data_IF_641925808452
#
_entry.id   IF_641925808452
#
_cell.length_a   1.000
_cell.length_b   1.000
_cell.length_c   1.000
_cell.angle_alpha   90.00
_cell.angle_beta   90.00
_cell.angle_gamma   90.00
#
_symmetry.space_group_name_H-M   'P 1'
#
loop_
_entity.id
_entity.type
_entity.pdbx_description
1 polymer ?
#
# COMPACT_ATOMS: atom_id res chain seq x y z
N UNK A 1 30.25 -28.08 -7.57
CA UNK A 1 29.73 -27.72 -6.18
C UNK A 1 30.20 -26.63 -5.70
N UNK A 2 29.11 -25.70 -5.40
CA UNK A 2 29.15 -24.31 -5.02
C UNK A 2 29.70 -24.87 -3.69
N UNK A 3 31.11 -24.07 -2.89
CA UNK A 3 31.20 -23.85 -1.09
C UNK A 3 30.34 -23.17 -0.96
N UNK A 4 30.21 -23.18 0.90
CA UNK A 4 28.99 -22.28 1.49
C UNK A 4 29.59 -21.09 1.14
N UNK A 5 30.83 -20.28 1.31
CA UNK A 5 31.24 -19.39 1.50
C UNK A 5 31.44 -18.28 0.43
N UNK A 6 31.46 -19.26 -0.82
CA UNK A 6 31.15 -18.48 -1.96
C UNK A 6 29.37 -18.27 -2.33
N UNK A 7 28.48 -19.10 -1.91
CA UNK A 7 26.79 -18.89 -2.25
C UNK A 7 26.80 -17.55 -0.47
N UNK A 8 27.29 -17.27 -0.05
CA UNK A 8 27.10 -16.42 1.25
C UNK A 8 27.78 -15.28 0.76
N UNK A 9 28.95 -15.44 0.23
CA UNK A 9 29.58 -14.19 -0.79
C UNK A 9 28.65 -13.38 -1.88
N UNK A 10 28.24 -14.24 -2.33
CA UNK A 10 27.08 -13.97 -3.62
C UNK A 10 25.84 -13.46 -3.32
N UNK A 11 25.43 -13.63 -2.18
CA UNK A 11 24.16 -13.58 -1.59
C UNK A 11 24.18 -12.00 -1.01
N UNK A 12 25.77 -11.61 -0.62
CA UNK A 12 25.78 -10.22 0.28
C UNK A 12 26.23 -9.66 -0.88
N UNK A 13 26.57 -9.47 -1.88
CA UNK A 13 26.87 -9.27 -3.47
C UNK A 13 25.24 -8.52 -4.03
N UNK A 14 24.83 -9.24 -3.77
CA UNK A 14 23.45 -9.43 -4.73
C UNK A 14 22.26 -8.50 -3.32
N UNK A 15 22.82 -8.91 -2.19
CA UNK A 15 21.93 -7.95 -1.05
C UNK A 15 22.44 -6.37 -1.22
N UNK A 16 23.63 -6.15 -1.71
CA UNK A 16 24.34 -4.45 -1.66
C UNK A 16 23.69 -4.12 -3.47
N UNK A 17 23.81 -5.07 -4.31
CA UNK A 17 23.08 -4.38 -5.65
C UNK A 17 21.75 -4.33 -5.55
N UNK A 18 21.53 -4.82 -4.70
CA UNK A 18 19.48 -4.79 -4.69
C UNK A 18 19.60 -3.44 -3.51
N UNK A 19 20.12 -3.55 -2.40
CA UNK A 19 20.13 -1.95 -2.25
C UNK A 19 20.62 -0.88 -2.28
N UNK A 20 21.56 -0.61 -3.32
CA UNK A 20 21.49 0.33 -4.36
C UNK A 20 20.88 0.42 -5.57
N UNK A 21 20.33 -0.39 -5.77
CA UNK A 21 18.68 -0.51 -6.37
C UNK A 21 17.48 0.10 -6.03
N UNK A 22 17.46 -0.06 -4.72
CA UNK A 22 16.63 0.96 -4.12
C UNK A 22 16.68 2.33 -3.54
N UNK A 23 18.07 2.39 -3.33
CA UNK A 23 18.16 3.95 -3.36
C UNK A 23 18.02 4.52 -4.64
N UNK A 24 18.51 4.60 -5.72
CA UNK A 24 18.04 4.92 -6.95
C UNK A 24 16.78 4.83 -7.40
N UNK A 25 16.01 4.05 -7.17
CA UNK A 25 14.60 4.18 -7.39
C UNK A 25 14.14 5.59 -5.94
N UNK A 26 14.43 5.09 -4.96
CA UNK A 26 13.94 6.17 -4.23
C UNK A 26 14.38 7.47 -4.59
N UNK A 27 15.67 7.72 -5.18
CA UNK A 27 15.81 8.90 -5.63
C UNK A 27 15.14 9.67 -6.83
N UNK A 28 15.20 8.51 -7.87
CA UNK A 28 14.23 8.93 -9.01
C UNK A 28 12.89 9.16 -8.90
N UNK A 29 12.08 8.46 -7.89
CA UNK A 29 10.72 8.60 -7.93
C UNK A 29 10.51 9.78 -6.63
N UNK A 30 11.10 10.16 -5.84
CA UNK A 30 11.34 11.33 -5.48
C UNK A 30 10.79 12.50 -6.07
N UNK A 31 11.55 12.35 -7.20
CA UNK A 31 11.75 13.97 -8.39
C UNK A 31 10.45 13.69 -9.12
N UNK A 32 9.51 12.68 -9.11
CA UNK A 32 8.39 12.62 -9.90
C UNK A 32 7.22 12.82 -9.16
N UNK A 33 7.46 12.93 -7.45
CA UNK A 33 6.48 13.32 -6.63
C UNK A 33 6.13 14.94 -6.45
N UNK A 34 4.54 14.95 -6.24
CA UNK A 34 4.04 16.42 -6.46
C UNK A 34 4.14 16.31 -4.46
N UNK A 35 5.22 16.69 -3.88
CA UNK A 35 5.12 17.25 -2.71
C UNK A 35 5.73 18.37 -1.97
N UNK A 36 4.97 19.00 -0.77
CA UNK A 36 6.13 20.25 -0.05
C UNK A 36 6.96 19.69 0.68
N UNK A 37 6.78 18.23 0.69
CA UNK A 37 8.05 18.17 1.86
C UNK A 37 8.90 16.77 1.32
N UNK A 38 10.34 17.02 0.22
CA UNK A 38 10.81 16.28 -0.51
C UNK A 38 11.67 15.64 0.18
N UNK A 39 11.88 15.88 1.49
CA UNK A 39 12.99 14.99 2.28
C UNK A 39 12.23 13.85 3.40
N UNK A 40 10.92 13.74 3.53
CA UNK A 40 10.23 13.17 4.24
C UNK A 40 9.68 11.87 3.43
N UNK A 41 9.06 12.04 1.87
CA UNK A 41 8.88 11.70 0.80
C UNK A 41 10.18 10.53 0.54
N UNK A 42 11.10 11.02 0.34
CA UNK A 42 12.39 10.20 0.29
C UNK A 42 12.91 9.42 0.95
N UNK A 43 12.63 9.52 2.56
CA UNK A 43 12.57 8.55 3.53
C UNK A 43 11.85 7.31 3.79
N UNK A 44 10.80 7.84 2.85
CA UNK A 44 9.58 6.81 2.82
C UNK A 44 9.67 6.15 1.64
N UNK A 45 10.50 6.65 0.62
CA UNK A 45 10.99 6.13 -0.78
C UNK A 45 11.40 5.05 -0.50
N UNK A 46 12.61 5.21 0.23
CA UNK A 46 13.97 4.96 0.82
C UNK A 46 13.34 3.44 1.50
N UNK A 47 12.85 3.59 2.19
CA UNK A 47 12.03 2.54 3.56
C UNK A 47 11.12 1.40 2.20
N UNK A 48 10.54 2.15 1.53
CA UNK A 48 9.20 1.05 0.65
C UNK A 48 10.52 0.54 0.13
N UNK A 49 11.53 0.97 -1.16
CA UNK A 49 12.63 -0.06 -1.56
C UNK A 49 13.10 -0.83 -1.14
N UNK A 50 14.02 -0.05 0.12
CA UNK A 50 14.98 -0.95 0.81
C UNK A 50 13.95 -2.38 1.51
N UNK A 51 12.34 -2.27 1.49
CA UNK A 51 11.94 -3.09 1.88
C UNK A 51 11.97 -4.68 0.99
N UNK A 52 12.32 -4.29 -0.27
CA UNK A 52 12.39 -5.74 -1.10
C UNK A 52 13.39 -6.55 -0.84
N UNK A 53 14.66 -6.20 0.10
CA UNK A 53 15.69 -6.51 0.79
C UNK A 53 14.73 -7.67 1.59
N UNK A 54 14.04 -7.67 2.31
CA UNK A 54 13.36 -8.74 2.91
C UNK A 54 12.91 -9.98 2.34
N UNK A 55 12.54 -10.33 0.50
CA UNK A 55 12.54 -11.12 0.45
C UNK A 55 13.58 -12.47 -0.08
N UNK A 56 14.97 -11.44 -0.40
CA UNK A 56 16.02 -12.70 -0.30
C UNK A 56 16.76 -13.25 1.25
N UNK A 57 16.45 -11.86 1.88
CA UNK A 57 16.75 -12.59 3.45
C UNK A 57 15.86 -13.77 3.31
N UNK A 58 14.73 -13.48 3.93
CA UNK A 58 13.32 -14.43 4.13
C UNK A 58 13.94 -15.76 3.33
N UNK A 59 14.48 -16.26 2.01
CA UNK A 59 14.51 -16.98 1.51
C UNK A 59 16.23 -17.70 2.28
N UNK A 60 17.04 -16.95 2.42
CA UNK A 60 18.79 -17.23 2.35
C UNK A 60 18.48 -17.65 4.10
N UNK A 61 17.66 -17.10 5.05
CA UNK A 61 17.46 -17.79 6.38
C UNK A 61 17.09 -19.15 6.54
N UNK A 62 16.51 -19.76 5.20
CA UNK A 62 16.37 -21.26 5.65
C UNK A 62 17.32 -21.81 5.00
N UNK A 63 18.42 -21.47 3.94
CA UNK A 63 19.10 -22.13 3.23
C UNK A 63 20.17 -21.84 4.12
N UNK A 64 20.34 -20.64 4.99
CA UNK A 64 21.64 -20.65 5.72
C UNK A 64 21.39 -21.93 7.65
N UNK A 65 19.79 -21.87 7.75
CA UNK A 65 19.87 -22.79 8.35
C UNK A 65 20.03 -24.36 8.30
N UNK A 66 19.93 -24.60 7.32
CA UNK A 66 19.69 -26.12 6.67
C UNK A 66 21.34 -25.88 6.31
N UNK A 67 22.19 -25.60 5.62
CA UNK A 67 23.52 -25.38 5.78
C UNK A 67 24.21 -25.17 6.84
N UNK A 68 23.59 -25.55 7.71
CA UNK A 68 24.45 -24.87 9.11
C UNK A 68 25.15 -23.41 9.15
N UNK A 69 25.47 -22.89 8.47
CA UNK A 69 25.61 -21.27 8.79
C UNK A 69 25.13 -20.61 9.30
N UNK A 70 23.96 -20.54 10.09
CA UNK A 70 23.34 -19.56 11.17
C UNK A 70 23.21 -21.20 12.15
N UNK A 71 22.64 -20.86 13.31
CA UNK A 71 22.39 -21.72 14.34
C UNK A 71 20.64 -22.29 13.85
N UNK A 72 20.14 -23.51 14.36
CA UNK A 72 18.67 -23.24 13.33
C UNK A 72 17.94 -22.06 14.80
N UNK A 73 18.11 -21.54 15.94
CA UNK A 73 17.72 -20.65 16.42
C UNK A 73 17.92 -18.94 15.80
N UNK A 74 18.67 -18.79 15.26
CA UNK A 74 19.14 -17.58 14.47
C UNK A 74 18.32 -17.10 13.46
N UNK A 75 18.51 -19.24 12.37
CA UNK A 75 17.71 -19.10 11.12
C UNK A 75 16.33 -19.07 11.62
N UNK A 76 15.40 -19.46 12.60
CA UNK A 76 14.30 -19.39 13.06
C UNK A 76 13.55 -17.95 13.19
N UNK A 77 14.64 -17.14 13.72
CA UNK A 77 14.54 -16.02 14.05
C UNK A 77 14.21 -15.09 12.93
N UNK A 78 15.70 -15.17 12.00
CA UNK A 78 15.74 -14.28 11.21
C UNK A 78 14.37 -14.62 9.95
N UNK A 79 13.94 -15.87 9.81
CA UNK A 79 13.03 -16.71 9.33
C UNK A 79 11.16 -15.60 9.36
N UNK A 80 11.66 -16.40 10.79
CA UNK A 80 10.04 -15.54 10.94
C UNK A 80 9.38 -14.33 11.23
N UNK A 81 11.22 -13.28 11.65
CA UNK A 81 10.53 -11.79 11.15
C UNK A 81 10.77 -10.94 9.94
N UNK A 82 11.70 -11.81 9.04
CA UNK A 82 11.28 -11.54 7.53
C UNK A 82 10.24 -12.16 7.22
N UNK A 83 9.90 -13.15 7.68
CA UNK A 83 8.32 -13.51 7.04
C UNK A 83 7.30 -12.32 7.44
N UNK A 84 7.23 -12.48 8.74
CA UNK A 84 6.25 -11.28 9.42
C UNK A 84 6.17 -9.40 8.71
N UNK A 85 6.90 -9.14 7.97
CA UNK A 85 7.34 -8.07 7.33
C UNK A 85 7.07 -8.38 6.07
N UNK A 86 7.81 -9.61 5.09
CA UNK A 86 7.04 -9.79 3.78
C UNK A 86 5.71 -9.75 3.49
N UNK A 87 4.91 -10.82 4.89
CA UNK A 87 3.23 -10.57 4.74
C UNK A 87 3.18 -9.29 5.02
N UNK A 88 3.20 -8.23 5.91
CA UNK A 88 2.67 -6.55 6.45
C UNK A 88 2.81 -6.05 4.83
N UNK A 89 3.77 -6.13 4.02
CA UNK A 89 4.17 -5.34 2.88
C UNK A 89 3.88 -5.80 1.71
N UNK A 90 3.88 -6.99 1.57
CA UNK A 90 3.49 -7.49 0.02
C UNK A 90 2.15 -8.21 0.23
N UNK A 91 1.70 -8.87 1.35
CA UNK A 91 0.58 -9.45 0.67
C UNK A 91 -0.99 -8.68 1.54
N UNK A 92 -0.29 -8.04 3.06
CA UNK A 92 -1.63 -7.58 3.60
C UNK A 92 -2.34 -6.66 3.06
N UNK A 93 -1.65 -5.27 2.37
CA UNK A 93 -2.19 -4.17 1.59
C UNK A 93 -2.72 -4.89 0.55
N UNK A 94 -2.71 -5.85 0.07
CA UNK A 94 -3.90 -6.59 -1.39
C UNK A 94 -5.35 -7.32 -0.81
N UNK A 95 -4.98 -7.17 0.83
CA UNK A 95 -6.22 -8.33 0.94
C UNK A 95 -7.17 -7.30 1.78
N UNK A 96 -8.07 -6.53 0.50
CA UNK A 96 -9.28 -5.71 0.74
C UNK A 96 -10.56 -6.78 1.78
N UNK A 97 -10.65 -6.17 2.79
CA UNK A 97 -11.78 -7.00 3.50
C UNK A 97 -13.17 -5.81 3.59
N UNK A 98 -13.95 -6.19 3.30
CA UNK A 98 -15.63 -5.53 3.66
C UNK A 98 -16.30 -6.06 5.07
N UNK A 99 -16.28 -5.05 5.59
CA UNK A 99 -16.97 -5.37 7.15
C UNK A 99 -18.18 -4.57 6.90
N UNK A 100 -18.93 -5.31 7.32
CA UNK A 100 -20.63 -5.15 7.16
C UNK A 100 -21.31 -4.95 8.97
N UNK A 101 -21.80 -3.47 9.19
CA UNK A 101 -22.38 -3.47 10.40
C UNK A 101 -23.85 -3.02 9.85
N UNK A 102 -24.66 -3.28 11.18
CA UNK A 102 -26.10 -2.92 11.18
C UNK A 102 -26.66 -1.95 12.35
N UNK A 103 -27.34 -0.77 11.83
CA UNK A 103 -27.41 -0.11 12.84
C UNK A 103 -29.17 0.01 12.58
N UNK A 104 -29.93 0.19 14.09
CA UNK A 104 -31.30 0.17 14.04
C UNK A 104 -31.48 1.55 14.95
N UNK A 105 -31.98 2.35 13.80
CA UNK A 105 -32.62 3.66 14.32
C UNK A 105 -34.04 3.53 15.53
N UNK A 106 -34.08 4.72 16.49
CA UNK A 106 -34.81 4.71 17.20
C UNK A 106 -36.01 4.57 16.82
N UNK A 107 -37.43 3.59 17.67
CA UNK A 107 -38.52 3.57 17.16
C UNK A 107 -39.44 4.71 16.38
N UNK A 108 -38.84 6.04 16.46
CA UNK A 108 -39.91 6.72 16.68
C UNK A 108 -39.07 7.31 15.22
N UNK A 109 -38.14 7.28 14.64
CA UNK A 109 -37.32 7.58 13.24
C UNK A 109 -37.04 6.44 12.56
N UNK A 110 -38.16 5.63 12.14
CA UNK A 110 -38.22 4.61 10.77
C UNK A 110 -37.57 5.50 9.81
N UNK A 111 -36.69 4.42 8.81
CA UNK A 111 -36.57 4.55 7.41
C UNK A 111 -37.61 4.21 6.79
N UNK A 112 -38.39 4.51 5.72
CA UNK A 112 -38.95 3.77 4.65
C UNK A 112 -38.32 2.72 4.33
N UNK A 113 -36.75 2.35 3.83
CA UNK A 113 -36.70 1.41 3.49
C UNK A 113 -34.98 1.31 4.35
N UNK A 114 -34.35 0.22 4.81
CA UNK A 114 -33.01 -0.13 4.83
C UNK A 114 -32.07 0.82 4.02
N UNK A 115 -30.96 1.53 4.30
CA UNK A 115 -30.32 1.91 3.32
C UNK A 115 -28.67 1.19 3.37
N UNK A 116 -28.07 1.08 2.77
CA UNK A 116 -27.00 0.81 2.55
C UNK A 116 -26.13 1.84 2.50
N UNK A 117 -24.64 2.27 3.06
CA UNK A 117 -24.18 3.01 2.81
C UNK A 117 -22.32 2.16 3.11
N UNK A 118 -21.64 2.40 1.85
CA UNK A 118 -20.27 2.25 1.74
C UNK A 118 -19.49 2.75 2.08
N UNK A 119 -18.14 3.27 3.48
CA UNK A 119 -17.69 4.03 3.64
C UNK A 119 -16.42 3.75 3.40
N UNK A 120 -15.50 4.90 2.95
CA UNK A 120 -14.16 4.40 2.35
C UNK A 120 -12.93 5.74 3.17
N UNK A 121 -12.23 5.48 3.38
CA UNK A 121 -11.01 6.52 4.20
C UNK A 121 -9.42 6.11 3.90
N UNK A 122 -8.94 6.83 3.94
CA UNK A 122 -7.31 6.26 3.87
C UNK A 122 -6.61 5.97 2.77
N UNK A 123 -7.10 6.13 1.78
CA UNK A 123 -6.53 5.50 0.61
C UNK A 123 -5.49 5.65 -0.04
N UNK A 124 -4.48 6.60 0.28
CA UNK A 124 -3.51 7.40 0.58
C UNK A 124 -2.54 6.43 -0.84
N UNK A 125 -3.04 7.22 -2.00
CA UNK A 125 -3.01 6.86 -3.42
C UNK A 125 -1.75 7.76 -3.42
N UNK A 126 -0.98 7.50 -4.10
CA UNK A 126 0.39 8.19 -4.90
C UNK A 126 2.22 7.85 -4.85
N UNK A 127 2.43 8.35 -3.08
CA UNK A 127 3.94 7.94 -2.94
C UNK A 127 4.14 6.95 -3.46
N UNK A 128 3.47 5.49 -3.29
CA UNK A 128 4.35 4.24 -3.61
C UNK A 128 3.46 3.41 -4.45
N UNK A 129 3.69 2.68 -5.77
CA UNK A 129 3.55 2.47 -6.50
C UNK A 129 2.77 1.07 -6.37
N UNK A 130 1.87 0.49 -7.13
CA UNK A 130 0.68 -0.40 -6.93
C UNK A 130 -0.53 -0.30 -6.84
N UNK A 131 -0.46 1.05 -6.63
CA UNK A 131 -2.50 0.94 -6.28
C UNK A 131 -3.64 0.92 -7.15
N UNK A 132 -3.01 0.76 -8.62
CA UNK A 132 -4.24 0.44 -9.23
C UNK A 132 -5.06 -0.64 -9.37
N UNK A 133 -3.70 -1.65 -8.76
CA UNK A 133 -4.70 -3.00 -8.17
C UNK A 133 -5.17 -2.86 -7.14
N UNK A 134 -5.61 -2.36 -6.02
CA UNK A 134 -5.96 -1.83 -4.74
C UNK A 134 -6.86 -1.21 -4.88
N UNK A 135 -6.83 -0.20 -6.10
CA UNK A 135 -8.17 0.28 -6.24
C UNK A 135 -9.09 0.01 -6.98
N UNK A 136 -8.96 -1.23 -8.03
CA UNK A 136 -9.42 -2.01 -9.17
C UNK A 136 -10.68 -2.87 -8.25
N UNK A 137 -9.79 -3.50 -6.86
CA UNK A 137 -10.25 -4.36 -5.93
C UNK A 137 -11.30 -3.82 -5.15
N UNK A 138 -11.29 -2.26 -4.51
CA UNK A 138 -11.83 -1.74 -3.88
C UNK A 138 -13.13 -1.29 -5.13
N UNK A 139 -13.03 -1.10 -5.70
CA UNK A 139 -14.46 -0.66 -7.07
C UNK A 139 -14.86 -2.16 -6.99
N UNK A 140 -14.36 -2.70 -7.09
CA UNK A 140 -14.87 -4.20 -7.17
C UNK A 140 -15.84 -4.69 -6.60
N UNK A 141 -15.56 -4.52 -4.79
CA UNK A 141 -15.75 -4.77 -3.75
C UNK A 141 -17.25 -3.76 -3.21
N UNK A 142 -17.29 -2.33 -3.87
CA UNK A 142 -17.82 -1.03 -3.87
C UNK A 142 -18.98 -1.92 -4.69
N UNK A 143 -18.88 -2.26 -5.81
CA UNK A 143 -19.94 -2.55 -7.01
C UNK A 143 -20.74 -4.04 -6.50
N UNK A 144 -20.18 -4.83 -5.92
CA UNK A 144 -20.75 -5.85 -5.26
C UNK A 144 -21.15 -5.90 -3.86
N UNK A 145 -20.98 -4.81 -3.44
CA UNK A 145 -22.09 -4.48 -2.43
C UNK A 145 -23.36 -4.26 -2.85
N UNK A 146 -23.34 -3.33 -3.71
CA UNK A 146 -24.42 -2.73 -4.34
C UNK A 146 -25.02 -1.67 -3.28
N UNK A 147 -24.23 -0.55 -2.74
CA UNK A 147 -24.83 0.30 -1.45
C UNK A 147 -25.76 1.67 -2.58
N UNK A 148 -26.39 2.49 -1.82
CA UNK A 148 -27.11 2.89 -1.91
C UNK A 148 -26.85 4.65 -2.13
N UNK A 149 -25.56 4.63 -1.51
CA UNK A 149 -24.21 5.69 -1.39
C UNK A 149 -22.70 5.05 -1.14
N UNK A 150 -21.80 6.12 -1.36
CA UNK A 150 -20.50 5.37 -1.27
C UNK A 150 -20.14 6.81 -0.59
N UNK A 151 -19.63 6.97 0.82
CA UNK A 151 -19.01 7.78 1.87
C UNK A 151 -17.48 8.13 2.02
N UNK A 152 -16.81 8.69 1.28
CA UNK A 152 -15.19 8.91 1.37
C UNK A 152 -14.62 10.07 2.02
N UNK A 153 -14.27 9.57 3.37
CA UNK A 153 -13.93 10.48 4.63
C UNK A 153 -12.26 10.95 4.62
N UNK A 154 -11.88 11.00 3.49
CA UNK A 154 -11.11 11.67 2.92
C UNK A 154 -9.79 11.00 2.81
N UNK A 155 -8.31 11.38 2.91
CA UNK A 155 -6.92 11.19 2.83
C UNK A 155 -6.67 10.51 1.45
N UNK A 156 -7.71 10.43 0.56
CA UNK A 156 -6.94 10.15 -1.22
C UNK A 156 -5.66 9.93 -1.74
N UNK A 157 -5.16 11.12 -1.04
CA UNK A 157 -3.59 10.70 -1.77
C UNK A 157 -2.91 11.36 -0.26
N UNK A 158 -1.27 10.41 -0.77
CA UNK A 158 -0.28 11.20 -0.02
C UNK A 158 0.96 11.16 -0.97
N UNK A 159 1.44 12.33 -0.63
CA UNK A 159 2.46 12.77 -1.38
C UNK A 159 2.35 12.42 -3.41
N UNK A 160 1.53 12.10 -3.78
CA UNK A 160 1.11 11.72 -5.19
C UNK A 160 2.30 11.97 -6.12
N UNK A 161 2.52 11.50 -7.04
CA UNK A 161 3.16 11.78 -8.12
C UNK A 161 2.12 12.02 -9.43
N UNK A 162 2.90 12.96 -10.48
CA UNK A 162 2.02 13.87 -11.02
C UNK A 162 1.12 12.58 -12.25
N UNK A 163 1.11 11.42 -12.04
CA UNK A 163 0.23 10.50 -12.38
C UNK A 163 -1.37 10.66 -12.00
N UNK A 164 -1.29 11.15 -10.79
CA UNK A 164 -2.50 11.17 -9.62
C UNK A 164 -4.24 10.97 -10.42
N UNK A 165 -4.26 11.60 -11.53
CA UNK A 165 -5.43 12.05 -12.25
C UNK A 165 -5.43 10.10 -12.97
N UNK A 166 -4.19 9.90 -13.86
CA UNK A 166 -4.71 8.36 -14.42
C UNK A 166 -4.84 7.15 -13.18
N UNK A 167 -4.47 6.88 -12.49
CA UNK A 167 -4.58 6.50 -11.06
C UNK A 167 -6.28 6.56 -10.64
N UNK A 168 -6.76 7.60 -10.17
CA UNK A 168 -8.17 7.98 -9.93
C UNK A 168 -9.23 7.36 -10.71
N UNK A 169 -8.71 7.45 -12.03
CA UNK A 169 -9.57 7.29 -13.64
C UNK A 169 -10.49 5.89 -13.31
N UNK A 170 -10.24 4.99 -12.57
CA UNK A 170 -10.81 4.15 -12.15
C UNK A 170 -11.81 3.72 -10.79
N UNK A 171 -12.10 5.24 -10.23
CA UNK A 171 -13.15 5.51 -9.51
C UNK A 171 -14.67 5.97 -10.28
N UNK A 172 -13.87 6.05 -11.35
CA UNK A 172 -15.46 6.97 -11.90
C UNK A 172 -16.04 4.93 -12.43
N UNK A 173 -15.44 4.17 -12.47
CA UNK A 173 -16.68 3.08 -12.78
C UNK A 173 -16.89 2.52 -11.17
N UNK A 174 -17.27 3.23 -10.11
CA UNK A 174 -17.99 3.01 -8.93
C UNK A 174 -19.51 3.69 -9.38
N UNK A 175 -20.36 2.58 -9.11
CA UNK A 175 -21.89 2.82 -9.42
C UNK A 175 -22.67 3.33 -9.31
N UNK A 176 -22.27 3.64 -8.00
CA UNK A 176 -22.92 4.30 -6.52
C UNK A 176 -22.61 5.82 -6.73
N UNK A 177 -23.34 6.78 -6.44
CA UNK A 177 -23.05 7.96 -5.76
C UNK A 177 -22.10 8.05 -4.88
N UNK A 178 -21.40 9.34 -5.06
CA UNK A 178 -20.01 9.07 -3.94
C UNK A 178 -19.80 10.69 -3.39
N UNK A 179 -19.55 10.55 -2.29
CA UNK A 179 -19.60 12.00 -1.57
C UNK A 179 -18.35 11.94 -0.72
N UNK A 180 -17.60 12.83 -0.68
CA UNK A 180 -16.38 13.19 -0.36
C UNK A 180 -16.10 13.93 0.20
N UNK A 181 -14.93 14.04 1.36
CA UNK A 181 -14.77 15.43 1.83
C UNK A 181 -13.23 14.90 1.54
N UNK A 182 -12.15 16.20 1.93
CA UNK A 182 -10.66 16.49 2.11
C UNK A 182 -10.23 15.65 2.96
N UNK A 183 -9.19 14.94 3.50
CA UNK A 183 -8.51 14.48 4.78
C UNK A 183 -7.21 15.82 4.41
N UNK A 184 -6.47 15.50 6.12
CA UNK A 184 -4.91 16.75 6.10
C UNK A 184 -3.94 16.23 4.87
N UNK A 185 -4.10 15.20 4.27
CA UNK A 185 -3.05 14.56 3.39
C UNK A 185 -3.32 15.53 2.02
N UNK A 186 -4.53 15.49 1.91
CA UNK A 186 -5.19 16.23 0.50
C UNK A 186 -5.24 17.46 0.67
N UNK A 187 -5.58 18.11 1.88
CA UNK A 187 -5.47 19.58 1.77
C UNK A 187 -3.27 19.97 1.74
N UNK A 188 -2.57 18.86 2.15
CA UNK A 188 -0.74 19.24 1.60
C UNK A 188 -0.86 18.89 0.33
N UNK A 189 -1.59 18.41 -0.49
CA UNK A 189 -1.40 18.23 -1.96
C UNK A 189 -0.95 19.64 -2.68
N UNK A 190 -0.12 20.21 -3.13
CA UNK A 190 -0.15 21.25 -4.28
C UNK A 190 -0.86 21.37 -5.74
N UNK A 191 -1.38 20.03 -6.09
CA UNK A 191 -2.00 20.16 -7.16
C UNK A 191 -3.75 20.59 -7.34
N UNK A 192 -4.06 20.10 -8.05
CA UNK A 192 -5.93 20.50 -8.24
C UNK A 192 -6.37 19.83 -7.30
N UNK A 193 -7.96 20.75 -6.66
CA UNK A 193 -8.60 20.02 -5.60
C UNK A 193 -8.64 18.48 -6.27
N UNK A 194 -8.67 17.04 -5.44
CA UNK A 194 -8.90 15.76 -5.80
C UNK A 194 -10.66 16.12 -6.29
N UNK A 195 -11.54 16.85 -5.68
CA UNK A 195 -12.87 16.84 -6.15
C UNK A 195 -13.01 17.55 -7.71
N UNK A 196 -11.83 17.85 -8.29
CA UNK A 196 -11.56 18.37 -9.88
C UNK A 196 -10.88 16.92 -10.07
N UNK A 197 -10.03 16.50 -9.94
CA UNK A 197 -9.78 15.14 -10.81
C UNK A 197 -10.99 13.90 -10.54
N UNK A 198 -11.91 13.90 -9.77
CA UNK A 198 -13.00 12.69 -10.12
C UNK A 198 -13.87 12.96 -10.40
N UNK A 199 -13.86 14.07 -11.31
CA UNK A 199 -14.87 14.76 -12.47
C UNK A 199 -14.66 14.50 -13.82
#
# INVERSE_FOLDING_TARGET
MWDLNSVVLYFYLGMGLLALWGVSQAWLSQSRTETIHPFKAFVHLLAFYLSYLLIPLFFFSMYAGWSGYYSLHEAAFVFLVSGVFCYARFIEPHLVHVKTTRYQLHADKKLLKPVKIALVADLHIGLFSGHERQLKQIVSKLNQAQPDLVVVAGDWTYEPENTLAQELAVLKEIHAPVYSVNGNHDEQYPGPPIQALLR
#
